data_IF_100316870889
#
_entry.id   IF_100316870889
#
_cell.length_a   1.000
_cell.length_b   1.000
_cell.length_c   1.000
_cell.angle_alpha   90.00
_cell.angle_beta   90.00
_cell.angle_gamma   90.00
#
_symmetry.space_group_name_H-M   'P 1'
#
loop_
_entity.id
_entity.type
_entity.pdbx_description
1 polymer ?
#
# COMPACT_ATOMS: atom_id res chain seq x y z
N UNK A 1 5.59 18.37 -11.98
CA UNK A 1 5.82 17.76 -12.07
C UNK A 1 5.79 16.89 -11.82
N UNK A 2 6.07 17.03 -11.69
CA UNK A 2 6.43 16.12 -11.91
C UNK A 2 6.55 15.54 -11.01
N UNK A 3 7.30 15.31 -11.00
CA UNK A 3 7.78 15.13 -10.42
C UNK A 3 7.95 14.42 -9.87
N UNK A 4 7.38 14.44 -9.96
CA UNK A 4 7.78 14.19 -8.81
C UNK A 4 8.14 12.88 -8.59
N UNK A 5 7.74 12.82 -9.11
CA UNK A 5 7.47 11.75 -9.13
C UNK A 5 8.42 10.98 -9.20
N UNK A 6 8.84 10.42 -9.74
CA UNK A 6 9.53 9.80 -9.62
C UNK A 6 10.51 9.90 -9.12
N UNK A 7 11.22 9.73 -9.79
CA UNK A 7 12.34 9.27 -10.18
C UNK A 7 13.36 9.38 -9.45
N UNK A 8 13.91 9.99 -9.30
CA UNK A 8 15.20 10.18 -8.77
C UNK A 8 15.25 9.17 -7.62
N UNK A 9 14.63 8.61 -7.27
CA UNK A 9 14.50 7.37 -5.91
C UNK A 9 15.72 6.70 -5.98
N UNK A 10 15.54 6.23 -6.82
CA UNK A 10 16.28 5.13 -7.26
C UNK A 10 17.83 5.40 -6.50
N UNK A 11 18.32 6.16 -7.11
CA UNK A 11 19.66 7.08 -6.26
C UNK A 11 19.80 7.02 -5.31
N UNK A 12 18.75 7.57 -4.68
CA UNK A 12 18.87 7.64 -3.45
C UNK A 12 19.17 6.41 -2.33
N UNK A 13 18.34 5.51 -3.16
CA UNK A 13 18.12 4.67 -2.51
C UNK A 13 19.48 3.66 -2.09
N UNK A 14 20.44 3.96 -3.04
CA UNK A 14 21.45 2.97 -2.87
C UNK A 14 22.52 3.65 -1.74
N UNK A 15 21.84 4.54 -1.36
CA UNK A 15 22.67 4.72 -0.31
C UNK A 15 22.50 4.23 0.97
N UNK A 16 21.71 3.27 1.34
CA UNK A 16 21.06 2.90 2.22
C UNK A 16 21.57 1.55 2.88
N UNK A 17 23.15 1.34 2.54
CA UNK A 17 23.65 0.50 2.82
C UNK A 17 23.40 0.01 4.28
N UNK A 18 23.85 0.81 5.10
CA UNK A 18 23.48 -0.11 6.70
C UNK A 18 22.47 0.19 7.21
N UNK A 19 21.20 0.57 6.13
CA UNK A 19 20.23 0.55 6.81
C UNK A 19 19.54 -0.76 7.69
N UNK A 20 19.01 -0.17 8.40
CA UNK A 20 17.94 -1.50 8.82
C UNK A 20 17.13 -2.12 8.66
N UNK A 21 16.09 -3.17 8.96
CA UNK A 21 15.04 -3.90 8.14
C UNK A 21 13.86 -2.83 8.56
N UNK A 22 14.33 -2.69 9.72
CA UNK A 22 13.10 -1.32 10.17
C UNK A 22 13.17 -0.07 9.45
N UNK A 23 14.02 0.69 9.56
CA UNK A 23 14.40 1.85 8.26
C UNK A 23 13.75 1.39 6.85
N UNK A 24 14.18 0.16 6.48
CA UNK A 24 14.31 0.22 5.23
C UNK A 24 12.62 0.49 4.79
N UNK A 25 11.66 -0.42 5.76
CA UNK A 25 10.70 -0.73 5.73
C UNK A 25 9.92 0.63 6.06
N UNK A 26 10.20 1.45 6.78
CA UNK A 26 9.56 2.98 6.85
C UNK A 26 9.77 3.61 5.75
N UNK A 27 11.24 3.58 4.81
CA UNK A 27 11.32 4.23 4.16
C UNK A 27 10.37 3.78 2.74
N UNK A 28 10.23 2.60 2.56
CA UNK A 28 9.65 2.35 1.52
C UNK A 28 8.21 2.11 1.15
N UNK A 29 7.48 1.95 2.94
CA UNK A 29 6.16 2.30 3.02
C UNK A 29 5.81 4.02 2.59
N UNK A 30 6.51 4.62 3.30
CA UNK A 30 6.28 5.99 3.19
C UNK A 30 6.11 6.31 2.00
N UNK A 31 6.81 6.37 1.19
CA UNK A 31 7.12 6.82 -0.62
C UNK A 31 5.91 5.61 -1.18
N UNK A 32 5.88 4.53 -1.11
CA UNK A 32 4.46 3.50 -1.92
C UNK A 32 3.49 4.35 -1.21
N UNK A 33 3.11 4.55 -0.27
CA UNK A 33 1.50 4.90 0.48
C UNK A 33 1.43 6.36 0.03
N UNK A 34 2.58 7.29 -0.28
CA UNK A 34 2.38 8.76 -0.37
C UNK A 34 2.20 8.56 -1.97
N UNK A 35 2.63 7.49 -2.92
CA UNK A 35 2.09 7.43 -4.07
C UNK A 35 1.29 6.89 -4.81
N UNK A 36 0.74 6.00 -3.54
CA UNK A 36 -0.86 5.55 -3.45
C UNK A 36 -1.72 6.99 -3.20
N UNK A 37 -1.57 7.40 -2.64
CA UNK A 37 -2.90 8.56 -2.05
C UNK A 37 -2.48 9.69 -3.35
N UNK A 38 -1.28 9.78 -4.01
CA UNK A 38 -1.19 10.58 -5.18
C UNK A 38 -2.33 10.26 -6.23
N UNK A 39 -2.31 9.16 -6.90
CA UNK A 39 -3.02 7.92 -7.42
C UNK A 39 -4.38 8.32 -7.09
N UNK A 40 -4.55 7.96 -6.14
CA UNK A 40 -6.30 8.10 -5.54
C UNK A 40 -6.90 9.42 -5.84
N UNK A 41 -6.06 10.60 -5.26
CA UNK A 41 -6.35 11.81 -5.83
C UNK A 41 -6.86 12.05 -7.49
N UNK A 42 -5.70 11.33 -8.04
CA UNK A 42 -5.99 11.60 -9.50
C UNK A 42 -7.11 10.60 -10.18
N UNK A 43 -7.54 9.78 -9.12
CA UNK A 43 -9.17 9.08 -9.84
C UNK A 43 -9.94 10.03 -9.03
N UNK A 44 -10.14 10.53 -8.10
CA UNK A 44 -11.02 11.72 -7.61
C UNK A 44 -11.32 12.68 -8.96
N UNK A 45 -10.34 12.82 -9.78
CA UNK A 45 -10.01 14.00 -10.53
C UNK A 45 -11.33 13.88 -11.29
N UNK A 46 -11.61 12.70 -11.51
CA UNK A 46 -11.87 11.99 -12.77
C UNK A 46 -13.80 12.45 -12.62
N UNK A 47 -13.81 12.94 -11.18
CA UNK A 47 -15.55 13.37 -10.84
C UNK A 47 -15.99 14.40 -11.71
N UNK A 48 -14.83 14.89 -12.27
CA UNK A 48 -15.42 16.32 -12.89
C UNK A 48 -16.64 15.89 -14.11
N UNK A 49 -18.14 15.97 -13.91
CA UNK A 49 -18.80 15.72 -14.85
C UNK A 49 -18.88 16.85 -16.20
N UNK A 50 -17.95 17.66 -16.24
CA UNK A 50 -17.89 18.40 -17.00
C UNK A 50 -16.85 18.29 -18.41
N UNK A 51 -16.20 16.93 -17.75
CA UNK A 51 -15.22 16.57 -18.50
C UNK A 51 -15.47 14.91 -19.17
N UNK A 52 -16.00 14.09 -17.82
CA UNK A 52 -16.14 12.95 -17.64
C UNK A 52 -17.80 12.39 -17.78
N UNK A 53 -18.31 11.14 -18.38
CA UNK A 53 -19.33 10.87 -17.84
C UNK A 53 -19.22 9.25 -16.73
N UNK A 54 -20.12 8.85 -15.91
CA UNK A 54 -19.38 7.93 -14.94
C UNK A 54 -21.33 7.88 -14.52
N UNK A 55 -21.42 6.48 -14.17
CA UNK A 55 -22.65 6.04 -13.13
C UNK A 55 -22.35 6.16 -12.08
N UNK A 56 -22.75 5.64 -11.24
CA UNK A 56 -22.81 5.21 -9.51
C UNK A 56 -22.34 3.97 -9.96
N UNK A 57 -22.97 3.30 -10.74
CA UNK A 57 -22.20 2.10 -10.55
C UNK A 57 -20.99 1.91 -11.16
N UNK A 58 -20.36 2.52 -11.92
CA UNK A 58 -19.14 2.68 -12.79
C UNK A 58 -18.31 2.90 -11.09
N UNK A 59 -18.71 4.04 -10.53
CA UNK A 59 -17.82 4.56 -8.88
C UNK A 59 -17.60 3.44 -7.91
N UNK A 60 -18.76 2.73 -7.75
CA UNK A 60 -19.03 1.63 -6.81
C UNK A 60 -17.54 0.41 -7.44
N UNK A 61 -17.89 0.42 -8.71
CA UNK A 61 -16.86 -0.53 -9.37
C UNK A 61 -15.59 -0.24 -9.11
N UNK A 62 -14.91 0.49 -9.24
CA UNK A 62 -13.94 1.37 -9.39
C UNK A 62 -13.35 1.36 -7.43
N UNK A 63 -14.39 1.84 -6.73
CA UNK A 63 -13.53 1.82 -5.13
C UNK A 63 -13.57 0.21 -4.56
N UNK A 64 -14.59 -0.11 -5.05
CA UNK A 64 -14.74 -1.72 -4.42
C UNK A 64 -13.25 -2.71 -4.98
N UNK A 65 -12.67 -2.28 -6.39
CA UNK A 65 -11.47 -2.99 -6.73
C UNK A 65 -10.49 -2.05 -5.85
N UNK A 66 -10.67 -1.30 -5.84
CA UNK A 66 -9.73 -0.68 -4.42
C UNK A 66 -9.51 -0.87 -3.09
N UNK A 67 -10.79 -1.19 -2.53
CA UNK A 67 -10.65 -1.54 -1.61
C UNK A 67 -10.80 -3.17 -1.09
N UNK A 68 -10.66 -3.81 -2.53
CA UNK A 68 -10.61 -5.02 -2.34
C UNK A 68 -9.06 -5.53 -2.49
N UNK A 69 -8.31 -4.49 -3.37
CA UNK A 69 -7.11 -4.64 -3.15
C UNK A 69 -5.93 -4.41 -1.63
N UNK A 70 -6.63 -3.37 -1.20
CA UNK A 70 -6.22 -3.19 -0.18
C UNK A 70 -6.56 -4.07 1.07
N UNK A 71 -7.58 -4.65 0.64
CA UNK A 71 -7.90 -5.84 1.58
C UNK A 71 -6.87 -6.78 1.58
N UNK A 72 -6.64 -7.45 0.30
CA UNK A 72 -5.74 -8.27 0.10
C UNK A 72 -3.91 -7.75 0.71
N UNK A 73 -3.61 -6.65 0.11
CA UNK A 73 -2.14 -6.11 0.94
C UNK A 73 -2.49 -6.49 2.55
N UNK A 74 -3.45 -6.19 3.54
CA UNK A 74 -3.42 -5.87 4.52
C UNK A 74 -3.91 -7.16 4.85
N UNK A 75 -4.20 -8.50 4.37
CA UNK A 75 -4.19 -9.70 4.59
C UNK A 75 -2.72 -10.52 4.49
N UNK A 76 -1.91 -9.73 3.82
CA UNK A 76 -0.22 -10.63 3.79
C UNK A 76 0.30 -10.00 4.51
N UNK A 77 0.28 -8.84 5.43
CA UNK A 77 0.78 -8.42 6.60
C UNK A 77 0.15 -9.43 7.80
N UNK A 78 -0.99 -9.59 7.93
CA UNK A 78 -1.46 -10.60 9.12
C UNK A 78 -1.33 -11.57 8.95
N UNK A 79 -1.02 -12.36 7.48
CA UNK A 79 -0.33 -13.59 7.73
C UNK A 79 0.29 -14.15 8.22
N UNK A 80 1.45 -12.94 7.60
CA UNK A 80 3.13 -13.16 7.92
C UNK A 80 3.10 -12.78 9.29
N UNK A 81 2.49 -11.84 10.31
CA UNK A 81 2.46 -12.15 11.73
C UNK A 81 1.88 -12.52 12.25
N UNK A 82 0.79 -13.37 11.97
CA UNK A 82 0.01 -14.43 12.25
C UNK A 82 0.98 -16.20 12.46
N UNK A 83 1.33 -16.00 11.30
CA UNK A 83 2.40 -16.90 11.05
C UNK A 83 3.53 -17.35 12.18
N UNK A 84 3.75 -16.06 12.27
CA UNK A 84 4.84 -16.51 13.40
C UNK A 84 4.17 -16.50 14.83
N UNK A 85 3.40 -15.79 15.05
CA UNK A 85 2.98 -16.15 16.29
C UNK A 85 2.39 -17.13 16.77
N UNK A 86 1.74 -17.94 15.28
CA UNK A 86 0.77 -19.26 15.17
C UNK A 86 1.85 -20.05 15.93
N UNK A 87 3.30 -19.83 15.12
CA UNK A 87 4.58 -20.70 15.81
C UNK A 87 4.71 -20.71 16.84
N UNK A 88 4.56 -19.26 17.90
CA UNK A 88 5.04 -19.24 19.21
C UNK A 88 4.16 -20.09 19.59
N UNK A 89 2.86 -20.02 19.20
CA UNK A 89 1.88 -20.19 20.44
C UNK A 89 1.69 -21.76 20.11
N UNK A 90 1.75 -22.35 18.84
CA UNK A 90 2.20 -23.56 19.31
C UNK A 90 2.65 -24.08 20.50
N UNK A 91 3.81 -23.39 20.51
CA UNK A 91 4.86 -23.84 21.80
C UNK A 91 4.41 -23.74 22.95
N UNK A 92 3.38 -22.88 22.86
CA UNK A 92 3.09 -22.52 24.04
C UNK A 92 1.65 -23.23 24.64
N UNK A 93 1.25 -22.95 23.19
CA UNK A 93 -0.59 -23.26 23.51
C UNK A 93 -0.19 -24.89 23.60
N UNK A 94 0.25 -25.06 23.69
CA UNK A 94 0.23 -26.92 23.44
C UNK A 94 -0.59 -26.80 24.52
N UNK A 95 -0.13 -26.20 25.40
CA UNK A 95 -0.67 -26.13 26.35
C UNK A 95 -2.16 -25.79 26.29
N UNK A 96 -2.69 -25.43 25.68
CA UNK A 96 -3.46 -24.96 25.34
C UNK A 96 -4.47 -25.78 24.63
#
# INVERSE_FOLDING_TARGET
MKENLTPPQPAKEKNHAGESKRERFIRMAERRVNNLLGSIALIGNLSSRNNYEYTKDDVSQIFKEIRDEVTKAEKRFLENTRGKEKFKLKDRNNKT
#
